data_IF_100269324685
#
_entry.id   IF_100269324685
#
_cell.length_a   1.000
_cell.length_b   1.000
_cell.length_c   1.000
_cell.angle_alpha   90.00
_cell.angle_beta   90.00
_cell.angle_gamma   90.00
#
_symmetry.space_group_name_H-M   'P 1'
#
loop_
_entity.id
_entity.type
_entity.pdbx_description
1 polymer ?
#
# COMPACT_ATOMS: atom_id res chain seq x y z
N UNK A 1 8.37 19.43 17.27
CA UNK A 1 8.04 19.85 15.49
C UNK A 1 7.11 19.66 14.81
N UNK A 2 6.93 18.04 14.85
CA UNK A 2 5.76 17.73 13.83
C UNK A 2 4.67 18.03 14.48
N UNK A 3 4.20 17.72 15.68
CA UNK A 3 2.93 18.30 16.44
C UNK A 3 2.35 19.56 16.23
N UNK A 4 3.08 20.31 16.22
CA UNK A 4 2.84 21.69 15.34
C UNK A 4 2.17 21.80 14.01
N UNK A 5 3.20 21.62 13.05
CA UNK A 5 2.68 20.85 11.47
C UNK A 5 1.25 20.28 11.62
N UNK A 6 1.04 19.13 12.20
CA UNK A 6 -0.07 18.49 12.49
C UNK A 6 -1.24 19.15 12.91
N UNK A 7 -1.11 19.97 13.64
CA UNK A 7 -2.08 20.45 14.27
C UNK A 7 -2.41 21.61 13.31
N UNK A 8 -1.34 22.35 12.20
CA UNK A 8 -1.86 23.14 11.39
C UNK A 8 -2.43 22.51 10.04
N UNK A 9 -2.00 21.48 9.81
CA UNK A 9 -2.48 20.43 8.63
C UNK A 9 -3.58 19.94 9.29
N UNK A 10 -4.10 19.56 10.32
CA UNK A 10 -5.32 19.05 10.43
C UNK A 10 -6.82 20.00 11.11
N UNK A 11 -6.14 21.41 10.64
CA UNK A 11 -7.27 22.18 10.73
C UNK A 11 -8.07 22.55 9.17
N UNK A 12 -7.18 21.51 8.08
CA UNK A 12 -7.00 21.66 6.57
C UNK A 12 -8.44 20.61 6.72
N UNK A 13 -9.38 20.52 4.96
CA UNK A 13 -9.94 19.57 5.06
C UNK A 13 -8.61 18.16 4.72
N UNK A 14 -9.27 16.96 4.98
CA UNK A 14 -8.19 16.07 4.74
C UNK A 14 -7.63 15.77 3.81
N UNK A 15 -8.19 15.86 2.09
CA UNK A 15 -7.97 15.98 0.62
C UNK A 15 -6.68 16.68 0.53
N UNK A 16 -7.06 18.34 1.06
CA UNK A 16 -6.65 19.21 0.88
C UNK A 16 -5.18 19.31 1.41
N UNK A 17 -5.43 19.15 2.67
CA UNK A 17 -3.75 18.71 3.37
C UNK A 17 -3.03 17.73 2.69
N UNK A 18 -3.67 16.23 2.31
CA UNK A 18 -2.78 15.47 1.49
C UNK A 18 -1.81 16.02 0.31
N UNK A 19 -3.04 17.00 -0.75
CA UNK A 19 -2.33 17.42 -1.75
C UNK A 19 -1.29 18.84 -1.38
N UNK A 20 -1.52 19.24 -0.46
CA UNK A 20 -0.63 20.19 0.24
C UNK A 20 0.65 19.45 -0.05
N UNK A 21 0.58 18.40 1.49
CA UNK A 21 1.75 17.39 2.00
C UNK A 21 2.52 17.00 0.43
N UNK A 22 1.59 16.54 -0.56
CA UNK A 22 2.38 15.96 -1.40
C UNK A 22 2.97 16.93 -2.47
N UNK A 23 2.57 17.86 -2.54
CA UNK A 23 3.08 19.53 -3.36
C UNK A 23 4.61 19.24 -2.81
N UNK A 24 4.42 19.73 -1.37
CA UNK A 24 5.59 20.05 -0.17
C UNK A 24 6.69 19.03 -0.64
N UNK A 25 6.46 17.32 -0.20
CA UNK A 25 7.41 16.32 -0.74
C UNK A 25 8.43 16.61 -1.86
N UNK A 26 7.13 17.10 -3.48
CA UNK A 26 7.65 16.65 -4.65
C UNK A 26 8.67 17.56 -4.66
N UNK A 27 8.64 19.22 -4.37
CA UNK A 27 9.51 20.29 -3.71
C UNK A 27 11.07 19.63 -3.35
N UNK A 28 10.55 19.25 -2.13
CA UNK A 28 11.58 19.11 -0.86
C UNK A 28 12.21 17.54 -1.71
N UNK A 29 11.56 16.91 -2.08
CA UNK A 29 12.72 15.73 -2.99
C UNK A 29 13.55 15.96 -4.35
N UNK A 30 13.38 17.56 -4.62
CA UNK A 30 14.44 17.82 -5.29
C UNK A 30 15.80 18.36 -4.94
N UNK A 31 16.69 18.28 -6.12
CA UNK A 31 18.25 18.89 -5.35
C UNK A 31 18.01 20.15 -5.60
N UNK A 32 18.44 21.14 -4.66
CA UNK A 32 19.54 20.69 -3.50
C UNK A 32 18.60 20.53 -2.51
N UNK A 33 17.33 20.71 -2.02
CA UNK A 33 16.36 20.83 -0.97
C UNK A 33 16.72 19.00 -0.33
N UNK A 34 16.71 18.10 -1.50
CA UNK A 34 16.49 16.89 -0.67
C UNK A 34 17.47 16.82 -0.05
N UNK A 35 18.98 16.92 -0.11
CA UNK A 35 20.20 16.80 0.73
C UNK A 35 19.99 17.28 2.02
N UNK A 36 19.07 19.10 1.88
CA UNK A 36 18.80 19.20 3.36
C UNK A 36 17.44 18.68 4.38
N UNK A 37 16.42 18.11 3.46
CA UNK A 37 15.83 16.95 3.75
C UNK A 37 16.56 15.95 4.78
N UNK A 38 17.20 14.96 4.25
CA UNK A 38 17.51 13.81 4.52
C UNK A 38 18.76 14.40 5.90
N UNK A 39 19.12 15.30 5.71
CA UNK A 39 20.03 15.57 7.06
C UNK A 39 18.96 16.28 8.15
N UNK A 40 18.02 16.97 7.63
CA UNK A 40 16.99 17.27 8.84
C UNK A 40 15.89 16.01 9.36
N UNK A 41 15.93 15.14 8.82
CA UNK A 41 15.39 13.65 9.07
C UNK A 41 16.14 13.17 9.51
N UNK A 42 17.51 12.54 9.25
CA UNK A 42 18.47 11.87 9.85
C UNK A 42 18.09 10.45 10.25
N UNK A 43 17.31 9.81 9.40
CA UNK A 43 17.00 8.43 9.95
C UNK A 43 18.31 7.57 9.65
N UNK A 44 18.92 6.79 10.30
CA UNK A 44 19.61 5.65 10.44
C UNK A 44 19.07 4.79 9.27
N UNK A 45 20.33 3.63 8.65
CA UNK A 45 20.19 2.96 7.83
C UNK A 45 19.90 1.67 8.92
N UNK A 46 18.47 1.36 8.08
CA UNK A 46 18.29 0.25 8.92
C UNK A 46 19.01 -1.33 8.43
N UNK A 47 18.49 -2.27 8.60
CA UNK A 47 18.81 -3.78 8.21
C UNK A 47 18.50 -4.16 6.79
N UNK A 48 19.28 -4.55 5.82
CA UNK A 48 18.87 -5.58 5.14
C UNK A 48 18.12 -6.28 5.29
N UNK A 49 17.02 -6.55 4.68
CA UNK A 49 16.31 -7.91 4.07
C UNK A 49 15.76 -8.37 2.70
N UNK A 50 16.62 -10.00 2.62
CA UNK A 50 15.69 -10.11 1.28
C UNK A 50 14.72 -10.83 0.93
N UNK A 51 13.66 -10.14 0.67
CA UNK A 51 12.10 -10.83 0.56
C UNK A 51 11.71 -10.98 -0.82
N UNK A 52 11.13 -11.79 -1.35
CA UNK A 52 10.81 -12.06 -3.03
C UNK A 52 11.65 -12.13 -4.04
N UNK A 53 12.95 -12.44 -3.76
CA UNK A 53 14.37 -12.44 -4.57
C UNK A 53 14.56 -11.02 -4.71
N UNK A 54 14.12 -9.52 -3.87
CA UNK A 54 14.69 -8.43 -3.64
C UNK A 54 15.63 -8.02 -2.25
N UNK A 55 16.30 -7.13 -2.33
CA UNK A 55 17.05 -6.98 -1.53
C UNK A 55 16.34 -5.35 -0.94
N UNK A 56 15.71 -5.42 0.16
CA UNK A 56 15.24 -4.23 0.91
C UNK A 56 16.20 -3.53 1.38
N UNK A 57 16.86 -2.23 1.28
CA UNK A 57 17.96 -1.82 2.34
C UNK A 57 17.38 -1.48 3.97
N UNK A 58 15.48 -1.56 4.47
CA UNK A 58 15.00 -2.17 5.73
C UNK A 58 13.87 -2.91 5.32
N UNK A 59 12.80 -3.17 6.43
CA UNK A 59 11.57 -3.73 6.25
C UNK A 59 10.46 -2.92 5.79
N UNK A 60 10.78 -1.29 6.59
CA UNK A 60 9.64 -0.42 7.05
C UNK A 60 9.52 0.19 5.55
N UNK A 61 7.87 0.79 4.30
CA UNK A 61 7.90 0.55 3.32
C UNK A 61 6.49 1.97 3.44
N UNK A 62 6.86 2.54 2.73
CA UNK A 62 5.54 3.55 2.80
C UNK A 62 4.23 2.85 1.53
N UNK A 63 2.77 2.20 2.13
CA UNK A 63 1.84 1.84 1.72
C UNK A 63 1.22 2.60 0.28
N UNK A 64 0.80 2.01 -0.65
CA UNK A 64 0.04 2.90 -1.39
C UNK A 64 -1.18 3.64 -0.89
N UNK A 65 -1.87 4.09 -1.73
CA UNK A 65 -2.51 5.54 -1.39
C UNK A 65 -1.85 7.26 -0.93
N UNK A 66 -0.71 7.06 -0.14
CA UNK A 66 0.04 8.39 0.00
C UNK A 66 0.08 8.75 -1.13
N UNK A 67 0.97 8.14 -1.84
CA UNK A 67 1.80 8.61 -3.19
C UNK A 67 1.20 7.94 -4.56
N UNK A 68 0.01 8.35 -4.99
CA UNK A 68 -1.05 7.92 -5.94
C UNK A 68 -0.40 7.77 -7.40
N UNK A 69 -0.10 9.08 -7.47
CA UNK A 69 1.01 8.76 -8.80
C UNK A 69 2.26 9.22 -9.35
N UNK A 70 3.00 8.69 -7.84
CA UNK A 70 4.31 8.69 -8.52
C UNK A 70 4.68 10.06 -8.08
N UNK A 71 3.92 11.46 -7.40
CA UNK A 71 4.87 12.63 -7.68
C UNK A 71 5.71 12.92 -6.37
N UNK A 72 5.93 12.08 -5.67
CA UNK A 72 6.67 12.22 -4.05
C UNK A 72 7.88 11.34 -3.96
N UNK A 73 8.03 10.34 -4.67
CA UNK A 73 8.57 9.26 -4.27
C UNK A 73 10.34 10.18 -3.27
N UNK A 74 10.77 10.52 -4.20
CA UNK A 74 12.21 11.19 -3.70
C UNK A 74 11.95 12.07 -2.24
N UNK A 75 10.78 12.55 -2.22
CA UNK A 75 10.77 13.22 -1.06
C UNK A 75 10.08 11.95 0.40
N UNK A 76 9.53 11.52 -0.01
CA UNK A 76 9.44 10.01 1.09
C UNK A 76 10.57 9.26 1.58
N UNK A 77 11.32 8.84 0.29
CA UNK A 77 12.60 8.31 0.35
C UNK A 77 13.32 9.03 1.00
N UNK A 78 13.72 10.38 1.43
CA UNK A 78 14.12 11.20 2.11
C UNK A 78 14.03 11.04 3.91
N UNK A 79 12.77 10.22 4.30
CA UNK A 79 12.47 9.97 5.34
C UNK A 79 12.99 8.57 5.81
N UNK A 80 13.63 7.98 4.92
CA UNK A 80 14.15 6.95 5.51
C UNK A 80 13.25 5.50 5.31
N UNK A 81 12.17 5.68 4.52
CA UNK A 81 11.90 3.79 4.04
C UNK A 81 12.73 3.10 3.22
N UNK A 82 12.88 1.98 3.31
CA UNK A 82 13.46 0.93 2.46
C UNK A 82 12.59 0.55 1.16
N UNK A 83 11.20 0.62 1.05
CA UNK A 83 10.63 0.81 -0.07
C UNK A 83 9.28 1.47 -0.45
N UNK A 84 8.79 2.39 -1.60
CA UNK A 84 7.69 3.04 -1.69
C UNK A 84 6.83 2.17 -2.66
N UNK A 85 5.69 1.84 -2.03
CA UNK A 85 4.30 1.32 -2.94
C UNK A 85 3.65 3.02 -3.60
N UNK A 86 3.80 2.92 -4.80
CA UNK A 86 2.36 4.13 -5.35
C UNK A 86 1.73 3.34 -6.20
N UNK A 87 0.36 4.26 -6.28
CA UNK A 87 -0.55 3.45 -6.51
C UNK A 87 -1.61 3.80 -5.67
N UNK A 88 -2.93 3.69 -5.66
CA UNK A 88 -3.25 2.67 -6.87
C UNK A 88 -3.54 3.32 -7.95
N UNK A 89 -3.04 2.63 -9.07
CA UNK A 89 -3.19 3.37 -10.53
C UNK A 89 -4.18 2.49 -11.67
N UNK A 90 -4.52 3.12 -12.22
CA UNK A 90 -5.51 2.38 -13.05
C UNK A 90 -4.95 2.75 -14.74
N UNK A 91 -5.96 2.16 -15.80
CA UNK A 91 -4.84 2.04 -17.01
C UNK A 91 -5.46 3.73 -17.40
N UNK A 92 -6.40 3.78 -17.21
CA UNK A 92 -7.20 5.25 -17.38
C UNK A 92 -7.45 6.01 -16.15
N UNK A 93 -7.11 7.37 -16.11
CA UNK A 93 -7.25 8.39 -15.90
C UNK A 93 -8.82 8.04 -15.03
N UNK A 94 -8.90 8.65 -13.48
CA UNK A 94 -10.20 8.53 -12.88
C UNK A 94 -10.18 9.44 -12.02
N UNK A 95 -11.40 10.01 -11.80
CA UNK A 95 -11.89 11.28 -10.08
C UNK A 95 -12.04 10.71 -9.07
N UNK A 96 -12.48 8.91 -9.20
CA UNK A 96 -12.60 8.51 -8.20
C UNK A 96 -14.03 8.55 -7.84
N UNK A 97 -14.34 8.51 -6.36
CA UNK A 97 -15.68 8.86 -5.59
C UNK A 97 -15.83 10.55 -5.45
N UNK A 98 -17.02 11.49 -5.59
CA UNK A 98 -17.63 12.24 -4.69
C UNK A 98 -16.66 12.97 -4.02
N UNK A 99 -16.12 14.15 -3.36
CA UNK A 99 -15.62 14.76 -2.37
C UNK A 99 -17.27 15.19 -1.32
N UNK A 100 -17.41 15.35 -0.09
CA UNK A 100 -15.90 15.09 0.79
C UNK A 100 -15.64 13.31 0.55
N UNK A 101 -14.46 13.32 1.24
CA UNK A 101 -14.46 11.52 0.81
C UNK A 101 -13.01 10.95 1.24
N UNK A 102 -12.38 11.98 2.28
CA UNK A 102 -11.40 10.77 3.26
C UNK A 102 -11.85 12.37 5.14
N UNK A 103 -11.88 11.52 6.34
CA UNK A 103 -12.31 11.66 7.17
C UNK A 103 -11.74 11.29 8.48
N UNK A 104 -11.13 12.10 9.14
CA UNK A 104 -10.35 11.54 10.31
C UNK A 104 -10.81 11.47 11.03
N UNK A 105 -10.86 10.31 12.18
CA UNK A 105 -11.50 10.02 13.51
C UNK A 105 -10.24 10.10 14.53
N UNK A 106 -9.55 11.69 15.02
CA UNK A 106 -8.71 12.25 15.61
C UNK A 106 -8.68 11.19 16.65
N UNK A 107 -9.56 10.86 17.54
CA UNK A 107 -9.60 10.38 18.93
C UNK A 107 -9.06 8.44 19.26
N UNK A 108 -9.41 8.36 17.77
CA UNK A 108 -8.90 6.96 17.34
C UNK A 108 -7.48 6.54 16.47
N UNK A 109 -7.24 7.76 16.21
CA UNK A 109 -5.87 7.88 15.23
C UNK A 109 -6.11 6.85 13.98
N UNK A 110 -7.52 7.08 13.50
CA UNK A 110 -8.08 6.30 12.29
C UNK A 110 -8.44 7.57 11.13
N UNK A 111 -8.50 7.10 10.12
CA UNK A 111 -8.86 7.42 9.16
C UNK A 111 -10.41 6.77 8.03
N UNK A 112 -11.58 7.48 7.63
CA UNK A 112 -11.97 6.68 6.89
C UNK A 112 -12.32 7.34 5.08
N UNK A 113 -11.53 6.51 4.53
CA UNK A 113 -11.32 7.06 3.32
C UNK A 113 -12.51 6.36 2.19
N UNK A 114 -13.29 6.82 1.16
CA UNK A 114 -13.64 6.50 0.11
C UNK A 114 -13.16 6.81 -1.28
N UNK A 115 -12.00 7.27 -1.75
CA UNK A 115 -11.43 7.64 -2.78
C UNK A 115 -11.53 6.87 -4.26
N UNK A 116 -11.92 5.42 -3.87
CA UNK A 116 -12.04 5.12 -5.32
C UNK A 116 -11.12 5.33 -6.64
N UNK A 117 -9.76 4.76 -6.48
CA UNK A 117 -8.58 4.98 -7.09
C UNK A 117 -8.44 6.30 -8.40
N UNK A 118 -8.82 7.44 -6.99
CA UNK A 118 -8.83 8.70 -7.95
C UNK A 118 -7.33 8.58 -8.41
N UNK A 119 -6.84 8.97 -9.66
CA UNK A 119 -5.57 9.02 -10.14
C UNK A 119 -5.33 9.63 -11.64
N UNK A 120 -4.17 9.53 -12.38
CA UNK A 120 -4.00 9.92 -13.57
C UNK A 120 -3.56 9.03 -14.43
N UNK A 121 -3.79 7.80 -14.45
CA UNK A 121 -3.23 6.58 -14.78
C UNK A 121 -1.77 6.32 -14.96
N UNK A 122 -2.13 4.70 -15.56
CA UNK A 122 -1.06 4.38 -15.06
C UNK A 122 0.58 5.08 -15.93
N UNK A 123 0.00 5.54 -17.24
CA UNK A 123 1.26 6.12 -17.84
C UNK A 123 1.73 7.32 -17.27
N UNK A 124 1.06 7.66 -16.60
CA UNK A 124 1.50 9.26 -15.57
C UNK A 124 2.50 8.80 -14.59
N UNK A 125 1.86 7.94 -13.78
CA UNK A 125 2.83 7.29 -13.11
C UNK A 125 4.47 6.85 -13.76
N UNK A 126 4.33 6.19 -14.12
CA UNK A 126 5.32 5.62 -14.67
C UNK A 126 6.32 6.96 -15.26
N UNK A 127 5.77 8.15 -15.87
CA UNK A 127 6.88 8.64 -16.26
C UNK A 127 7.38 10.03 -15.15
N UNK A 128 6.58 9.75 -13.98
CA UNK A 128 7.13 9.91 -12.54
C UNK A 128 7.89 9.08 -11.87
N UNK A 129 7.68 7.77 -12.31
CA UNK A 129 8.56 7.00 -11.73
C UNK A 129 10.18 6.71 -12.31
N UNK A 130 10.05 6.91 -13.34
CA UNK A 130 11.33 7.10 -14.13
C UNK A 130 12.36 8.08 -13.57
N UNK A 131 11.38 9.09 -13.58
CA UNK A 131 11.92 10.36 -12.90
C UNK A 131 12.69 10.46 -11.02
N UNK A 132 11.99 9.42 -10.74
CA UNK A 132 13.08 9.46 -9.41
C UNK A 132 14.18 9.07 -8.83
N UNK A 133 14.81 9.50 -8.20
CA UNK A 133 16.35 9.03 -7.75
C UNK A 133 16.37 8.30 -6.36
N UNK A 134 15.26 7.79 -5.87
CA UNK A 134 15.09 7.09 -4.44
C UNK A 134 15.78 5.75 -5.32
N UNK A 135 16.58 5.23 -3.93
CA UNK A 135 17.91 4.35 -4.37
C UNK A 135 17.29 3.02 -3.45
N UNK A 136 15.79 3.01 -3.31
CA UNK A 136 15.21 1.92 -2.65
C UNK A 136 14.29 1.40 -3.48
N UNK A 137 13.54 0.42 -3.01
CA UNK A 137 12.53 -0.48 -3.87
C UNK A 137 11.34 0.23 -4.38
N UNK A 138 10.56 -0.05 -5.51
CA UNK A 138 9.57 0.93 -5.81
C UNK A 138 8.57 -0.46 -6.11
N UNK A 139 7.79 -0.41 -5.77
CA UNK A 139 6.27 -0.61 -6.11
C UNK A 139 5.61 -0.05 -6.55
N UNK A 140 4.76 -0.61 -7.54
CA UNK A 140 3.52 -0.52 -8.40
C UNK A 140 1.98 -0.83 -7.99
N UNK A 141 1.20 -0.29 -7.40
CA UNK A 141 -0.01 -1.08 -7.30
C UNK A 141 -0.99 -0.60 -7.98
N UNK A 142 -1.59 -1.39 -8.39
CA UNK A 142 -2.82 -1.52 -10.14
C UNK A 142 -4.01 -1.77 -9.35
N UNK A 143 -4.88 -1.58 -9.87
CA UNK A 143 -6.49 -1.95 -10.06
C UNK A 143 -7.35 -0.89 -11.43
N UNK A 144 -8.46 -2.34 -11.34
CA UNK A 144 -9.43 -1.85 -12.06
C UNK A 144 -10.19 0.03 -12.01
N UNK A 145 -10.40 0.07 -13.73
CA UNK A 145 -11.13 1.34 -13.26
C UNK A 145 -12.35 1.22 -12.59
N UNK A 146 -12.90 2.40 -12.37
CA UNK A 146 -14.53 1.87 -11.61
C UNK A 146 -15.38 2.06 -12.35
N UNK A 147 -15.30 2.23 -14.12
CA UNK A 147 -16.54 2.01 -15.08
C UNK A 147 -16.38 0.84 -16.15
N UNK A 148 -14.95 -0.29 -15.77
CA UNK A 148 -14.78 -1.19 -16.05
C UNK A 148 -15.65 -2.43 -15.31
N UNK A 149 -16.38 -3.23 -15.71
CA UNK A 149 -17.42 -3.99 -15.49
C UNK A 149 -16.49 -5.26 -14.97
N UNK A 150 -16.94 -6.04 -13.85
CA UNK A 150 -16.75 -7.08 -13.43
C UNK A 150 -15.73 -8.39 -14.10
N UNK A 151 -16.17 -8.52 -15.26
CA UNK A 151 -15.82 -9.45 -16.23
C UNK A 151 -14.95 -9.24 -17.01
N UNK A 152 -14.93 -7.47 -17.02
CA UNK A 152 -13.31 -7.26 -17.78
C UNK A 152 -12.24 -6.43 -16.84
N UNK A 153 -12.67 -6.64 -15.92
CA UNK A 153 -11.48 -6.52 -14.65
C UNK A 153 -10.17 -6.94 -15.06
N UNK A 154 -10.42 -7.89 -15.25
CA UNK A 154 -8.93 -8.68 -15.34
C UNK A 154 -7.90 -8.02 -16.94
N UNK A 155 -8.26 -7.21 -17.78
CA UNK A 155 -8.15 -6.78 -18.80
C UNK A 155 -7.18 -5.81 -18.45
N UNK A 156 -7.54 -4.68 -17.11
CA UNK A 156 -7.01 -3.46 -16.86
C UNK A 156 -5.61 -3.87 -15.87
N UNK A 157 -6.06 -5.00 -15.22
CA UNK A 157 -5.08 -5.34 -14.15
C UNK A 157 -3.85 -6.16 -15.84
N UNK A 158 -3.86 -6.54 -16.65
CA UNK A 158 -3.43 -7.22 -17.85
C UNK A 158 -2.33 -5.54 -18.57
N UNK A 159 -3.37 -4.97 -18.59
CA UNK A 159 -3.12 -3.99 -19.54
C UNK A 159 -1.80 -2.94 -18.38
N UNK A 160 -2.23 -2.28 -17.09
CA UNK A 160 -1.36 -1.94 -16.01
C UNK A 160 -0.44 -3.05 -16.00
N UNK A 161 -0.16 -4.06 -15.65
CA UNK A 161 1.27 -4.92 -16.10
C UNK A 161 2.10 -4.96 -16.82
N UNK A 162 1.31 -5.00 -17.75
CA UNK A 162 2.20 -4.76 -19.23
C UNK A 162 2.92 -3.48 -19.43
N UNK A 163 2.16 -2.22 -18.68
CA UNK A 163 3.28 -0.83 -18.46
C UNK A 163 4.37 -0.48 -17.76
N UNK A 164 3.87 -1.44 -16.70
CA UNK A 164 4.31 -0.99 -15.25
C UNK A 164 5.76 -2.13 -15.31
N UNK A 165 5.80 -3.01 -15.69
CA UNK A 165 6.55 -4.43 -15.82
C UNK A 165 8.01 -3.81 -15.65
N UNK A 166 8.48 -3.36 -16.72
CA UNK A 166 9.80 -2.55 -16.72
C UNK A 166 10.18 -1.92 -15.89
N UNK A 167 9.75 -0.99 -15.55
CA UNK A 167 9.72 0.01 -13.90
C UNK A 167 9.49 -0.02 -12.58
N UNK A 168 9.16 -1.25 -12.62
CA UNK A 168 8.66 -1.41 -11.07
C UNK A 168 9.79 -2.88 -10.78
N UNK A 169 9.78 -2.78 -9.15
CA UNK A 169 10.93 -3.54 -8.36
C UNK A 169 10.19 -5.22 -8.25
N UNK A 170 8.66 -4.32 -7.95
CA UNK A 170 7.50 -5.68 -7.75
C UNK A 170 6.00 -4.78 -7.98
N UNK A 171 4.93 -5.36 -8.44
CA UNK A 171 3.77 -5.21 -8.65
C UNK A 171 2.90 -5.55 -7.55
N UNK A 172 2.16 -4.53 -7.32
CA UNK A 172 0.41 -5.10 -6.26
C UNK A 172 -0.42 -4.90 -7.18
N UNK A 173 -0.99 -6.83 -7.59
CA UNK A 173 -2.45 -6.53 -7.98
C UNK A 173 -3.03 -5.84 -6.72
N UNK A 174 -4.11 -4.74 -6.88
CA UNK A 174 -4.92 -4.57 -5.24
C UNK A 174 -6.42 -4.89 -5.70
N UNK A 175 -6.61 -5.97 -5.36
CA UNK A 175 -8.57 -6.38 -5.32
C UNK A 175 -9.39 -6.47 -4.29
N UNK A 176 -9.02 -5.30 -3.80
CA UNK A 176 -9.60 -5.66 -1.82
C UNK A 176 -9.68 -3.97 -1.45
N UNK A 177 -9.97 -3.18 -2.25
CA UNK A 177 -10.76 -1.69 -2.00
C UNK A 177 -11.95 -2.13 -1.96
N UNK A 178 -12.70 -1.58 -0.82
CA UNK A 178 -14.12 -1.54 -0.72
C UNK A 178 -14.99 -0.65 -1.22
N UNK A 179 -14.03 0.59 -2.22
CA UNK A 179 -14.47 1.86 -2.82
C UNK A 179 -14.67 1.76 -4.24
N UNK A 180 -14.72 0.60 -4.17
CA UNK A 180 -14.70 0.38 -5.93
C UNK A 180 -15.64 -0.77 -5.92
N UNK A 181 -16.74 -0.72 -6.68
CA UNK A 181 -17.98 -1.38 -7.09
C UNK A 181 -17.77 -3.21 -7.48
N UNK A 182 -17.95 -4.18 -6.65
CA UNK A 182 -17.63 -5.17 -6.64
C UNK A 182 -16.23 -5.58 -6.91
N UNK A 183 -15.70 -4.73 -6.14
CA UNK A 183 -13.92 -5.02 -6.92
C UNK A 183 -13.53 -6.34 -5.95
N UNK A 184 -13.78 -6.71 -4.23
CA UNK A 184 -13.87 -7.36 -3.44
C UNK A 184 -14.19 -8.45 -4.37
N UNK A 185 -15.26 -9.19 -5.01
CA UNK A 185 -15.52 -10.21 -5.42
C UNK A 185 -14.63 -10.76 -6.43
N UNK A 186 -13.09 -9.95 -6.85
CA UNK A 186 -12.26 -10.21 -7.15
C UNK A 186 -11.36 -11.53 -6.61
N UNK A 187 -11.59 -11.26 -5.21
CA UNK A 187 -10.71 -11.90 -4.12
C UNK A 187 -11.19 -13.78 -4.16
N UNK A 188 -12.39 -14.08 -4.70
CA UNK A 188 -13.54 -14.98 -4.17
C UNK A 188 -13.35 -15.92 -6.02
N UNK A 189 -13.66 -17.28 -5.72
CA UNK A 189 -13.73 -18.27 -6.68
C UNK A 189 -13.24 -18.73 -8.07
N UNK A 190 -14.08 -18.65 -9.05
CA UNK A 190 -13.36 -18.70 -10.08
C UNK A 190 -12.95 -17.22 -10.65
N UNK A 191 -13.21 -16.12 -10.48
CA UNK A 191 -12.54 -14.63 -10.87
C UNK A 191 -11.38 -14.55 -10.17
N UNK A 192 -11.08 -14.81 -8.68
CA UNK A 192 -9.65 -14.92 -8.52
C UNK A 192 -8.79 -15.94 -9.13
N UNK A 193 -8.99 -17.31 -9.49
CA UNK A 193 -8.80 -18.27 -10.00
C UNK A 193 -7.58 -17.72 -11.09
N UNK A 194 -8.97 -17.65 -12.26
CA UNK A 194 -8.28 -16.55 -13.65
C UNK A 194 -7.84 -15.32 -13.59
N UNK A 195 -7.51 -14.62 -12.55
CA UNK A 195 -7.02 -13.24 -12.68
C UNK A 195 -5.59 -13.83 -12.46
N UNK A 196 -5.64 -14.26 -11.50
CA UNK A 196 -4.27 -15.27 -10.85
C UNK A 196 -3.43 -15.53 -12.00
N UNK A 197 -4.16 -16.65 -12.68
CA UNK A 197 -3.35 -17.92 -13.82
C UNK A 197 -3.02 -16.19 -14.93
N UNK A 198 -3.73 -15.32 -15.09
CA UNK A 198 -3.47 -14.66 -16.25
C UNK A 198 -2.43 -13.73 -16.13
N UNK A 199 -2.43 -13.19 -15.17
CA UNK A 199 -1.44 -12.33 -14.00
C UNK A 199 -0.06 -13.21 -14.52
N UNK A 200 0.08 -14.33 -13.65
CA UNK A 200 1.15 -15.26 -13.96
C UNK A 200 1.57 -16.03 -15.21
N UNK A 201 0.79 -15.83 -16.05
CA UNK A 201 0.84 -16.37 -17.74
C UNK A 201 1.62 -14.84 -18.13
N UNK A 202 1.37 -13.85 -17.89
CA UNK A 202 1.75 -12.72 -18.59
C UNK A 202 2.81 -12.58 -17.52
N UNK A 203 3.54 -12.60 -16.61
CA UNK A 203 4.49 -12.26 -15.95
C UNK A 203 5.52 -12.96 -16.60
N UNK A 204 5.64 -14.35 -16.71
CA UNK A 204 6.58 -15.09 -17.35
C UNK A 204 6.71 -14.74 -18.86
N UNK A 205 6.02 -13.99 -19.69
CA UNK A 205 6.08 -13.93 -21.12
C UNK A 205 6.76 -12.01 -20.89
N UNK A 206 6.26 -11.47 -20.04
CA UNK A 206 6.85 -10.00 -19.61
C UNK A 206 8.43 -10.44 -18.86
N UNK A 207 8.98 -11.75 -18.38
CA UNK A 207 10.34 -11.60 -17.70
C UNK A 207 11.25 -12.08 -18.69
N UNK A 208 10.90 -13.11 -19.75
CA UNK A 208 11.17 -13.50 -20.83
C UNK A 208 11.88 -12.09 -22.15
N UNK A 209 10.76 -11.65 -22.02
CA UNK A 209 10.56 -10.12 -22.95
C UNK A 209 11.98 -8.84 -22.26
N UNK A 210 11.75 -8.78 -21.05
CA UNK A 210 12.86 -7.74 -20.27
C UNK A 210 13.67 -8.23 -19.90
N UNK A 211 14.12 -9.77 -19.77
CA UNK A 211 15.12 -10.38 -19.74
C UNK A 211 15.37 -10.01 -17.49
N UNK A 212 14.14 -9.70 -17.32
CA UNK A 212 14.17 -9.43 -15.67
C UNK A 212 12.76 -9.90 -15.09
N UNK A 213 12.98 -10.63 -13.64
CA UNK A 213 11.79 -11.35 -12.77
C UNK A 213 11.29 -9.93 -12.22
N UNK A 214 10.16 -9.62 -11.83
CA UNK A 214 9.48 -8.67 -11.08
C UNK A 214 8.23 -9.35 -10.50
N UNK A 215 8.41 -9.76 -9.30
CA UNK A 215 7.89 -10.55 -8.41
C UNK A 215 6.23 -9.61 -8.35
N UNK A 216 4.97 -10.46 -8.22
CA UNK A 216 4.26 -9.85 -7.89
C UNK A 216 3.30 -10.39 -6.59
N UNK A 217 2.39 -9.46 -5.65
CA UNK A 217 2.10 -9.35 -4.76
C UNK A 217 0.32 -9.19 -4.77
N UNK A 218 -0.40 -9.72 -4.42
CA UNK A 218 -1.73 -9.72 -3.66
C UNK A 218 -2.11 -8.82 -3.00
N UNK A 219 -2.84 -7.78 -2.70
CA UNK A 219 -3.33 -6.88 -1.81
C UNK A 219 -4.69 -7.30 -1.59
N UNK A 220 -4.70 -8.02 -0.21
CA UNK A 220 -6.16 -8.87 0.21
C UNK A 220 -7.45 -7.93 1.52
N UNK A 221 -8.16 -7.79 1.58
CA UNK A 221 -9.21 -7.34 2.17
C UNK A 221 -8.73 -7.92 3.72
N UNK A 222 -8.94 -6.93 5.15
CA UNK A 222 -8.80 -7.71 6.39
C UNK A 222 -10.35 -8.25 6.70
N UNK A 223 -11.40 -7.84 6.00
CA UNK A 223 -13.03 -8.24 6.62
C UNK A 223 -13.10 -9.53 5.42
N UNK A 224 -13.12 -10.86 6.41
CA UNK A 224 -12.66 -12.37 5.45
C UNK A 224 -13.03 -12.83 6.74
N UNK A 225 -14.10 -13.77 6.18
CA UNK A 225 -14.09 -15.19 7.25
C UNK A 225 -12.78 -16.10 6.99
N UNK A 226 -12.83 -17.07 8.18
CA UNK A 226 -11.27 -18.02 8.07
C UNK A 226 -11.74 -18.88 6.70
N UNK A 227 -13.05 -19.40 6.40
CA UNK A 227 -13.09 -20.50 4.98
C UNK A 227 -12.34 -19.61 3.58
N UNK A 228 -13.13 -18.13 3.74
CA UNK A 228 -12.40 -17.42 2.46
C UNK A 228 -11.26 -17.08 2.68
N UNK A 229 -10.36 -17.16 3.48
CA UNK A 229 -8.76 -16.71 3.89
C UNK A 229 -8.05 -17.96 3.61
N UNK A 230 -8.51 -19.45 4.16
CA UNK A 230 -7.82 -20.67 3.66
C UNK A 230 -8.15 -20.49 1.79
N UNK A 231 -9.02 -20.29 1.43
CA UNK A 231 -9.47 -20.71 0.25
C UNK A 231 -8.55 -19.42 -0.91
N UNK A 232 -8.29 -18.02 0.39
CA UNK A 232 -7.47 -17.09 -0.99
C UNK A 232 -5.94 -17.98 -0.32
N UNK A 233 -5.22 -18.23 0.80
CA UNK A 233 -3.86 -19.22 0.71
C UNK A 233 -4.16 -20.21 -0.26
N UNK A 234 -4.80 -21.05 -0.42
CA UNK A 234 -4.97 -22.13 -1.46
C UNK A 234 -4.49 -21.63 -3.14
N UNK A 235 -5.42 -20.71 -2.68
CA UNK A 235 -5.39 -20.03 -4.61
C UNK A 235 -4.04 -19.28 -4.77
N UNK A 236 -3.30 -18.00 -3.90
CA UNK A 236 -2.00 -17.80 -3.57
C UNK A 236 -0.93 -18.97 -4.08
N UNK A 237 -1.27 -20.02 -3.14
CA UNK A 237 0.03 -20.72 -3.04
C UNK A 237 -0.65 -21.80 -4.64
N UNK A 238 -1.22 -22.34 -5.35
CA UNK A 238 -1.50 -23.06 -6.21
C UNK A 238 -0.88 -22.21 -7.69
N UNK A 239 -1.06 -20.97 -7.55
CA UNK A 239 -0.66 -19.78 -8.41
C UNK A 239 0.43 -19.62 -8.20
N UNK A 240 1.37 -20.04 -7.45
CA UNK A 240 2.93 -19.75 -7.30
C UNK A 240 2.98 -17.80 -6.92
N UNK A 241 2.52 -17.42 -6.11
CA UNK A 241 2.18 -16.03 -6.15
C UNK A 241 3.62 -15.29 -5.51
N UNK A 242 4.40 -14.42 -5.78
CA UNK A 242 4.98 -14.19 -4.94
C UNK A 242 5.35 -13.45 -3.54
N UNK A 243 4.03 -12.98 -3.41
CA UNK A 243 3.87 -12.39 -2.32
C UNK A 243 2.50 -11.99 -2.10
N UNK A 244 1.78 -11.41 -0.64
CA UNK A 244 0.54 -10.67 -0.42
C UNK A 244 0.81 -10.25 0.77
N UNK A 245 0.22 -8.98 0.63
CA UNK A 245 0.06 -7.69 1.56
C UNK A 245 -1.50 -7.63 2.35
N UNK A 246 -1.15 -8.21 3.69
CA UNK A 246 -1.90 -7.86 4.23
C UNK A 246 -2.35 -6.85 5.20
N UNK A 247 -3.19 -5.59 5.52
CA UNK A 247 -4.36 -5.58 5.01
C UNK A 247 -4.35 -4.42 3.99
N UNK A 248 -5.33 -4.24 3.25
CA UNK A 248 -6.31 -3.23 2.74
C UNK A 248 -7.01 -2.78 4.38
N UNK A 249 -7.67 -1.46 3.78
CA UNK A 249 -8.82 -1.19 5.00
C UNK A 249 -10.16 -1.69 5.55
N UNK A 250 -10.57 -1.97 6.72
CA UNK A 250 -11.73 -2.55 6.98
C UNK A 250 -12.97 -1.78 6.78
N UNK A 251 -14.17 -2.52 6.82
CA UNK A 251 -15.64 -1.55 6.56
C UNK A 251 -16.10 -1.94 8.23
N UNK A 252 -15.28 -2.96 8.82
CA UNK A 252 -15.36 -2.76 10.28
C UNK A 252 -15.58 -1.23 10.92
N UNK A 253 -16.52 -0.88 12.09
CA UNK A 253 -16.29 0.24 13.15
C UNK A 253 -16.46 -0.38 14.36
N UNK A 254 -15.85 -1.48 14.98
CA UNK A 254 -15.77 -2.11 15.43
C UNK A 254 -14.64 -1.02 16.50
N UNK A 255 -15.28 -0.75 17.73
CA UNK A 255 -13.97 0.24 18.66
C UNK A 255 -14.21 1.78 18.46
N UNK A 256 -14.68 2.48 17.10
CA UNK A 256 -15.24 4.05 17.00
C UNK A 256 -16.85 4.04 16.91
N UNK A 257 -17.43 3.35 17.06
CA UNK A 257 -18.87 3.51 16.39
C UNK A 257 -19.49 5.31 17.18
N UNK A 258 -19.22 5.59 18.81
CA UNK A 258 -19.27 6.56 19.23
C UNK A 258 -18.75 7.87 18.65
N UNK A 259 -17.70 7.85 17.49
CA UNK A 259 -16.82 8.67 17.59
C UNK A 259 -17.40 9.67 16.08
N UNK A 260 -17.21 11.18 15.72
CA UNK A 260 -17.55 11.84 15.11
C UNK A 260 -17.02 11.52 13.89
N UNK A 261 -18.01 11.16 12.45
CA UNK A 261 -17.84 10.63 11.30
C UNK A 261 -17.92 9.00 11.08
N UNK A 262 -17.91 8.08 12.40
CA UNK A 262 -17.45 7.00 12.52
C UNK A 262 -18.62 6.38 11.73
N UNK A 263 -19.50 7.02 11.12
CA UNK A 263 -20.82 6.44 10.61
C UNK A 263 -20.42 6.52 9.19
N UNK A 264 -19.57 7.69 8.39
CA UNK A 264 -19.20 7.55 7.20
C UNK A 264 -19.11 6.24 6.71
N UNK A 265 -19.18 5.98 4.90
CA UNK A 265 -19.10 5.23 4.40
C UNK A 265 -17.40 5.12 3.77
N UNK A 266 -17.05 4.04 3.64
CA UNK A 266 -15.79 3.71 3.09
C UNK A 266 -15.22 2.63 4.02
N UNK A 267 -13.52 2.13 3.74
CA UNK A 267 -12.37 1.62 4.58
C UNK A 267 -11.73 2.36 5.80
N UNK A 268 -11.64 2.13 6.89
CA UNK A 268 -11.28 2.96 8.14
C UNK A 268 -9.78 1.99 8.19
N UNK A 269 -8.91 2.69 8.28
CA UNK A 269 -7.47 2.45 8.19
C UNK A 269 -7.16 3.22 9.64
N UNK A 270 -5.86 2.65 10.10
CA UNK A 270 -4.87 3.03 11.33
C UNK A 270 -5.19 2.63 12.62
N UNK A 271 -5.13 3.12 13.50
CA UNK A 271 -4.96 2.07 14.94
C UNK A 271 -6.30 1.56 15.44
N UNK A 272 -6.89 1.55 14.80
CA UNK A 272 -8.86 0.82 15.24
C UNK A 272 -8.18 -0.82 14.05
N UNK A 273 -7.34 -0.93 13.10
CA UNK A 273 -7.63 -1.78 12.22
C UNK A 273 -5.89 -3.04 12.69
N UNK A 274 -5.45 -1.99 13.48
CA UNK A 274 -4.01 -2.82 14.18
C UNK A 274 -4.46 -4.69 14.64
N UNK A 275 -5.40 -4.89 15.19
CA UNK A 275 -5.52 -6.23 15.70
C UNK A 275 -6.15 -7.16 14.39
N UNK A 276 -6.91 -6.75 13.78
CA UNK A 276 -7.63 -7.51 12.87
C UNK A 276 -7.17 -7.72 11.79
N UNK A 277 -5.94 -6.71 11.45
CA UNK A 277 -5.00 -6.98 10.46
C UNK A 277 -4.14 -7.59 10.78
N UNK A 278 -3.42 -7.61 12.48
CA UNK A 278 -2.35 -8.77 12.98
C UNK A 278 -2.91 -9.75 13.15
N UNK A 279 -4.05 -10.65 13.39
CA UNK A 279 -4.83 -11.50 13.43
C UNK A 279 -4.88 -11.99 11.90
N UNK A 280 -4.98 -10.97 10.91
CA UNK A 280 -5.25 -11.90 8.97
C UNK A 280 -3.49 -12.48 9.15
N UNK A 281 -2.79 -11.47 9.28
CA UNK A 281 -1.60 -12.18 8.95
C UNK A 281 -0.90 -13.05 9.46
N UNK A 282 -1.34 -13.47 11.32
CA UNK A 282 -1.41 -14.53 11.98
C UNK A 282 -1.77 -15.80 11.41
N UNK A 283 -3.13 -16.00 10.41
CA UNK A 283 -3.54 -17.01 10.27
C UNK A 283 -3.36 -17.06 8.79
N UNK A 284 -3.21 -16.43 8.12
CA UNK A 284 -2.23 -16.00 6.43
C UNK A 284 -1.19 -16.77 6.74
N UNK A 285 0.13 -16.76 7.66
CA UNK A 285 0.94 -17.27 7.82
C UNK A 285 1.10 -18.96 7.82
N UNK A 286 -0.10 -19.02 9.21
CA UNK A 286 0.11 -20.36 9.26
C UNK A 286 -0.71 -21.24 7.91
N UNK A 287 -1.79 -21.06 6.98
CA UNK A 287 -1.92 -20.92 5.80
C UNK A 287 -0.94 -21.38 5.00
N UNK A 288 -0.37 -20.16 4.84
CA UNK A 288 0.90 -20.00 3.01
C UNK A 288 2.68 -21.00 4.25
N UNK A 289 2.59 -21.26 5.17
CA UNK A 289 3.69 -22.53 5.52
C UNK A 289 4.90 -21.96 5.36
N UNK A 290 4.94 -20.45 5.57
CA UNK A 290 6.47 -19.65 4.97
C UNK A 290 6.57 -19.91 3.64
N UNK A 291 5.72 -20.02 2.82
CA UNK A 291 6.23 -20.53 1.29
C UNK A 291 6.14 -19.09 0.53
N UNK A 292 5.29 -18.12 1.04
CA UNK A 292 4.90 -16.62 0.35
C UNK A 292 5.05 -16.01 1.09
N UNK A 293 5.86 -14.71 1.33
CA UNK A 293 6.24 -13.75 2.29
C UNK A 293 4.93 -13.05 2.25
N UNK A 294 5.14 -12.07 3.46
CA UNK A 294 3.86 -11.29 3.82
C UNK A 294 4.08 -10.15 3.85
N UNK A 295 3.49 -8.97 3.56
CA UNK A 295 4.13 -7.67 3.77
C UNK A 295 2.85 -7.05 4.64
N UNK A 296 3.52 -7.05 5.91
CA UNK A 296 2.23 -6.59 6.95
C UNK A 296 1.53 -4.75 6.77
N UNK A 297 0.65 -4.58 6.59
CA UNK A 297 0.15 -3.04 6.52
C UNK A 297 -1.32 -3.32 7.48
N UNK A 298 -1.26 -2.12 8.31
CA UNK A 298 -3.31 -1.74 8.71
C UNK A 298 -2.21 -1.43 10.35
N UNK A 299 -3.02 -0.24 10.91
CA UNK A 299 -2.42 -0.03 12.55
C UNK A 299 -0.96 0.29 12.21
N UNK A 300 -0.17 0.18 12.09
CA UNK A 300 1.20 0.64 11.80
C UNK A 300 1.40 2.38 13.19
N UNK A 301 1.31 2.29 13.98
CA UNK A 301 1.92 3.30 14.76
C UNK A 301 2.53 3.65 15.49
N UNK A 302 3.32 2.40 15.98
CA UNK A 302 4.48 2.35 16.95
C UNK A 302 5.54 1.30 16.92
N UNK A 303 6.37 0.69 17.51
CA UNK A 303 7.14 -0.16 17.12
C UNK A 303 6.48 -1.42 17.84
N UNK A 304 6.17 -1.11 19.15
CA UNK A 304 5.40 -2.41 19.73
C UNK A 304 4.53 -2.97 19.00
N UNK A 305 3.46 -2.72 17.96
CA UNK A 305 2.82 -3.13 17.07
C UNK A 305 2.70 -3.36 15.63
N UNK A 306 4.39 -2.53 15.09
CA UNK A 306 5.37 -3.05 14.54
C UNK A 306 5.88 -4.77 14.85
N UNK A 307 6.20 -4.59 15.75
CA UNK A 307 6.75 -6.02 16.25
C UNK A 307 5.71 -6.98 16.37
N UNK A 308 4.49 -6.48 16.52
CA UNK A 308 4.12 -7.72 16.73
C UNK A 308 3.36 -8.36 15.42
N UNK A 309 3.11 -7.58 14.29
CA UNK A 309 3.08 -7.93 13.13
C UNK A 309 4.33 -9.07 12.41
N UNK A 310 5.62 -8.51 12.90
CA UNK A 310 7.03 -9.33 12.68
C UNK A 310 6.43 -10.35 12.82
N UNK A 311 6.34 -10.67 14.67
CA UNK A 311 5.76 -11.94 15.17
C UNK A 311 4.48 -12.45 14.83
N UNK A 312 3.63 -12.21 13.92
CA UNK A 312 2.48 -12.76 13.40
C UNK A 312 2.79 -13.39 11.84
N UNK A 313 4.09 -13.33 11.49
CA UNK A 313 4.60 -13.72 10.33
C UNK A 313 4.88 -12.88 8.96
N UNK A 314 4.84 -11.45 9.45
CA UNK A 314 4.77 -10.33 8.10
C UNK A 314 7.21 -10.61 8.13
N UNK A 315 7.20 -10.35 7.41
CA UNK A 315 8.17 -9.95 6.71
C UNK A 315 8.95 -8.37 6.24
N UNK A 316 7.72 -8.02 5.51
CA UNK A 316 7.96 -6.57 5.51
C UNK A 316 7.08 -6.17 6.11
N UNK A 317 6.65 -4.54 6.28
CA UNK A 317 5.56 -3.69 6.75
C UNK A 317 5.39 -2.43 6.08
N UNK A 318 4.25 -1.93 5.86
CA UNK A 318 3.46 -0.66 5.22
C UNK A 318 2.92 0.08 5.93
N UNK A 319 3.47 1.48 6.18
CA UNK A 319 2.94 2.38 7.40
C UNK A 319 2.02 3.31 6.03
N UNK A 320 0.67 3.58 6.58
CA UNK A 320 0.14 4.59 6.14
C UNK A 320 -0.27 5.58 7.15
N UNK A 321 -1.55 5.80 7.46
CA UNK A 321 -2.07 6.53 8.36
C UNK A 321 -1.29 6.49 10.09
N UNK A 322 -0.36 5.73 10.45
CA UNK A 322 0.37 6.14 11.37
C UNK A 322 1.58 7.19 11.16
N UNK A 323 1.95 7.11 9.62
CA UNK A 323 2.93 8.59 9.29
C UNK A 323 1.89 9.85 9.16
N UNK A 324 0.49 9.47 9.05
CA UNK A 324 -0.23 11.03 9.10
C UNK A 324 -0.28 11.58 10.04
N UNK A 325 -0.23 10.98 11.85
CA UNK A 325 -0.22 10.99 12.91
C UNK A 325 1.04 11.26 13.74
N UNK A 326 1.76 10.73 13.67
CA UNK A 326 3.59 10.29 13.89
C UNK A 326 4.39 11.22 13.16
N UNK A 327 3.77 11.89 11.46
CA UNK A 327 5.38 11.72 10.91
C UNK A 327 6.39 11.43 10.84
N UNK A 328 7.29 11.42 10.20
CA UNK A 328 8.69 11.44 9.75
C UNK A 328 9.28 10.18 10.99
N UNK A 329 9.12 10.76 12.21
CA UNK A 329 9.58 9.95 13.63
C UNK A 329 9.34 8.59 13.81
N UNK A 330 8.22 8.33 13.42
CA UNK A 330 7.73 6.89 13.25
C UNK A 330 8.50 6.13 12.54
N UNK A 331 8.63 6.68 11.47
CA UNK A 331 9.55 5.95 10.22
C UNK A 331 11.03 5.48 11.10
N UNK A 332 11.79 6.22 11.04
CA UNK A 332 12.52 6.16 12.02
C UNK A 332 13.08 5.51 13.41
N UNK A 333 11.99 5.67 14.11
CA UNK A 333 11.61 4.41 15.14
C UNK A 333 11.47 3.28 14.53
N UNK A 334 11.00 3.05 13.52
CA UNK A 334 10.48 1.65 13.09
C UNK A 334 11.66 1.30 12.16
N UNK A 335 12.70 2.17 11.91
CA UNK A 335 13.96 1.49 10.79
C UNK A 335 14.99 1.22 11.57
N UNK A 336 14.81 1.80 13.45
CA UNK A 336 15.89 1.48 14.15
C UNK A 336 15.53 0.29 14.43
N UNK A 337 14.14 -0.02 15.65
CA UNK A 337 14.01 -1.15 16.34
C UNK A 337 13.31 -2.40 15.53
N UNK A 338 13.13 -2.63 14.02
CA UNK A 338 12.69 -3.64 13.51
C UNK A 338 14.07 -3.76 12.62
N UNK A 339 14.43 -5.33 12.48
CA UNK A 339 15.76 -5.98 11.82
C UNK A 339 15.22 -6.62 10.96
#
# INVERSE_FOLDING_TARGET
MYSLIRKAIFSLDPETAHDLVIKSLHLAGKSPFQFLLKQLLACPQGTPKQVMGITFKNPIGLAAGADKNAEAIDGFGAMGFGFIEVGTVTPLAQEGNAKPRQFRLVEAEGIINRNGFNNYGIDYAIENVKKAKFDGVIGINIGKNKVTPLEKGKDDYLFCLNKAYNYADYITVNISSPNTPDLRQLQYGDYFDDLLQSIKQRQKVLAEQYNKYVPIAVKIAPDLSESELVQIADTLLRHQMDGVIATNTTISRDNVTSLKNAEQQGGLSGKPLQQKSTEIIRRLHQELKGKIPIIGSGGIDGVQNAQEKIEAGAELLQVYSGLIYHGPSLVKGLVQAIK
#
